data_IF_925994649645
#
_entry.id   IF_925994649645
#
_cell.length_a   1.000
_cell.length_b   1.000
_cell.length_c   1.000
_cell.angle_alpha   90.00
_cell.angle_beta   90.00
_cell.angle_gamma   90.00
#
_symmetry.space_group_name_H-M   'P 1'
#
loop_
_entity.id
_entity.type
_entity.pdbx_description
1 polymer ?
#
# COMPACT_ATOMS: atom_id res chain seq x y z
N UNK A 1 13.84 43.30 46.27
CA UNK A 1 12.13 42.56 46.26
C UNK A 1 11.64 42.26 45.28
N UNK A 2 11.77 41.09 44.51
CA UNK A 2 10.96 40.48 43.19
C UNK A 2 10.09 39.95 43.70
N UNK A 3 8.72 39.83 43.30
CA UNK A 3 7.55 39.26 43.68
C UNK A 3 7.44 38.37 42.49
N UNK A 4 7.47 37.15 42.63
CA UNK A 4 7.19 35.99 41.92
C UNK A 4 6.07 36.27 41.54
N UNK A 5 5.00 36.89 41.02
CA UNK A 5 3.55 36.82 40.28
C UNK A 5 3.03 35.37 40.15
N UNK A 6 2.78 34.16 40.53
CA UNK A 6 2.61 32.80 39.75
C UNK A 6 1.12 33.88 39.13
N UNK A 7 1.21 33.11 38.02
CA UNK A 7 -0.17 33.32 36.82
C UNK A 7 -1.07 32.37 37.26
N UNK A 8 -2.26 32.87 37.19
CA UNK A 8 -3.52 32.02 37.78
C UNK A 8 -3.61 31.39 36.70
N UNK A 9 -3.64 29.57 36.91
CA UNK A 9 -3.73 28.73 36.23
C UNK A 9 -5.31 28.61 36.32
N UNK A 10 -5.83 28.52 34.91
CA UNK A 10 -7.46 28.96 34.46
C UNK A 10 -8.10 27.44 34.20
N UNK A 11 -8.10 26.62 35.40
CA UNK A 11 -8.73 24.79 35.28
C UNK A 11 -9.89 24.96 34.54
N UNK A 12 -10.67 25.76 33.73
CA UNK A 12 -11.40 25.54 32.66
C UNK A 12 -11.27 25.23 31.52
N UNK A 13 -10.17 25.23 30.87
CA UNK A 13 -9.28 24.59 29.37
C UNK A 13 -9.11 23.25 29.66
N UNK A 14 -8.88 22.81 30.71
CA UNK A 14 -8.29 21.49 31.02
C UNK A 14 -9.15 20.36 30.55
N UNK A 15 -10.04 20.09 30.75
CA UNK A 15 -11.10 19.33 29.97
C UNK A 15 -11.51 19.25 29.14
N UNK A 16 -10.92 20.68 27.83
CA UNK A 16 -10.88 20.47 26.07
C UNK A 16 -9.42 19.96 26.01
N UNK A 17 -8.42 20.03 26.67
CA UNK A 17 -7.28 19.60 26.26
C UNK A 17 -7.43 18.20 26.57
N UNK A 18 -7.71 18.05 27.82
CA UNK A 18 -7.90 16.27 28.00
C UNK A 18 -8.58 15.67 26.79
N UNK A 19 -10.06 15.82 26.58
CA UNK A 19 -10.42 15.39 25.78
C UNK A 19 -10.52 15.74 23.94
N UNK A 20 -8.57 16.61 24.01
CA UNK A 20 -8.42 16.84 22.64
C UNK A 20 -7.51 15.35 21.92
N UNK A 21 -6.74 15.30 23.67
CA UNK A 21 -6.20 14.31 23.13
C UNK A 21 -6.36 12.58 22.86
N UNK A 22 -7.87 12.59 23.37
CA UNK A 22 -8.42 11.45 23.34
C UNK A 22 -8.82 10.89 21.78
N UNK A 23 -8.81 11.87 20.80
CA UNK A 23 -9.20 11.89 19.53
C UNK A 23 -8.09 11.97 18.88
N UNK A 24 -6.61 11.89 19.23
CA UNK A 24 -5.56 11.53 18.30
C UNK A 24 -5.10 10.43 18.07
N UNK A 25 -6.08 9.38 17.46
CA UNK A 25 -5.95 7.99 17.06
C UNK A 25 -5.94 8.34 15.25
N UNK A 26 -4.19 8.17 15.02
CA UNK A 26 -3.99 7.94 13.70
C UNK A 26 -3.53 6.55 13.29
N UNK A 27 -4.33 5.83 12.89
CA UNK A 27 -4.10 4.30 12.43
C UNK A 27 -3.03 4.27 11.92
N UNK A 28 -1.83 3.28 12.09
CA UNK A 28 -0.36 2.95 11.25
C UNK A 28 -1.13 2.64 9.95
N UNK A 29 -0.11 3.64 8.54
CA UNK A 29 -0.45 2.44 7.68
C UNK A 29 -0.30 1.22 7.67
N UNK A 30 -1.63 0.46 7.03
CA UNK A 30 -1.10 -1.47 6.98
C UNK A 30 -0.69 -1.72 5.86
N UNK A 31 0.51 -1.96 6.07
CA UNK A 31 1.32 -3.11 5.46
C UNK A 31 0.91 -3.97 5.06
N UNK A 32 0.76 -4.51 3.80
CA UNK A 32 0.19 -6.04 3.22
C UNK A 32 1.10 -6.99 4.29
N UNK A 33 0.89 -7.78 5.05
CA UNK A 33 1.62 -9.41 5.40
C UNK A 33 2.67 -9.93 4.27
N UNK A 34 4.05 -10.02 4.23
CA UNK A 34 4.65 -11.20 3.34
C UNK A 34 4.16 -12.72 3.59
N UNK A 35 4.05 -13.16 2.33
CA UNK A 35 3.58 -14.29 2.05
C UNK A 35 4.53 -15.05 2.92
N UNK A 36 3.54 -16.12 3.67
CA UNK A 36 4.64 -16.85 4.15
C UNK A 36 5.08 -18.20 3.20
N UNK A 37 4.57 -18.51 1.89
CA UNK A 37 4.84 -18.99 0.61
C UNK A 37 6.42 -17.82 -0.30
N UNK A 38 7.52 -18.13 0.12
CA UNK A 38 8.11 -17.20 -0.24
C UNK A 38 8.54 -17.58 -1.70
N UNK A 39 7.80 -18.54 -2.29
CA UNK A 39 8.12 -19.20 -3.76
C UNK A 39 9.53 -19.61 -3.45
N UNK A 40 10.35 -19.30 -4.91
CA UNK A 40 11.52 -19.94 -4.84
C UNK A 40 12.78 -18.32 -4.46
N UNK A 41 11.94 -17.47 -4.11
CA UNK A 41 12.89 -16.40 -3.59
C UNK A 41 13.52 -16.34 -2.34
N UNK A 42 14.67 -15.98 -1.82
CA UNK A 42 15.38 -15.85 -0.61
C UNK A 42 15.57 -14.48 -0.24
N UNK A 43 15.16 -14.20 0.74
CA UNK A 43 14.96 -12.56 1.00
C UNK A 43 16.28 -12.48 2.19
N UNK A 44 17.06 -11.60 1.88
CA UNK A 44 17.43 -11.20 3.71
C UNK A 44 16.95 -10.79 5.14
N UNK A 45 17.31 -11.40 6.24
CA UNK A 45 16.75 -10.62 6.96
C UNK A 45 15.90 -9.34 7.10
N UNK A 46 14.36 -9.41 7.21
CA UNK A 46 14.12 -8.08 7.42
C UNK A 46 13.43 -7.32 6.20
N UNK A 47 14.11 -8.77 4.92
CA UNK A 47 12.56 -8.17 3.43
C UNK A 47 11.44 -9.55 3.65
N UNK A 48 10.45 -9.20 2.63
CA UNK A 48 9.51 -9.74 2.38
C UNK A 48 9.18 -9.65 1.33
N UNK A 49 8.44 -11.14 0.55
CA UNK A 49 8.01 -10.49 -0.45
C UNK A 49 6.29 -10.72 -0.51
N UNK A 50 5.76 -10.65 -1.19
CA UNK A 50 3.94 -10.44 -1.76
C UNK A 50 4.06 -10.75 -2.77
N UNK A 51 3.41 -11.97 -3.25
CA UNK A 51 2.64 -12.37 -4.56
C UNK A 51 1.95 -12.49 -5.29
N UNK A 52 1.38 -11.31 -5.73
CA UNK A 52 0.60 -10.36 -6.20
C UNK A 52 -0.86 -11.23 -7.46
N UNK A 53 0.41 -11.91 -8.55
CA UNK A 53 0.20 -12.43 -9.89
C UNK A 53 0.88 -13.50 -10.19
N UNK A 54 0.31 -14.49 -10.07
CA UNK A 54 1.09 -15.84 -11.04
C UNK A 54 1.06 -15.77 -12.57
N UNK A 55 2.53 -15.81 -12.99
CA UNK A 55 1.57 -16.64 -14.55
C UNK A 55 1.79 -15.34 -15.63
N UNK A 56 1.92 -14.33 -15.51
CA UNK A 56 1.65 -13.14 -16.21
C UNK A 56 2.62 -12.82 -17.42
N UNK A 57 3.52 -13.82 -17.91
CA UNK A 57 4.67 -13.90 -18.68
C UNK A 57 6.16 -13.30 -18.17
N UNK A 58 6.80 -13.07 -19.08
CA UNK A 58 8.34 -12.97 -18.47
C UNK A 58 7.84 -10.98 -18.93
N UNK A 59 7.99 -10.20 -17.95
CA UNK A 59 8.13 -8.79 -17.90
C UNK A 59 9.13 -8.49 -18.25
N UNK A 60 9.73 -6.71 -18.68
CA UNK A 60 10.48 -6.44 -18.62
C UNK A 60 11.07 -4.72 -18.41
N UNK A 61 9.96 -4.37 -17.95
CA UNK A 61 9.42 -2.79 -17.15
C UNK A 61 8.22 -2.86 -16.19
N UNK A 62 8.73 -2.58 -15.17
CA UNK A 62 7.16 -2.06 -14.18
C UNK A 62 7.19 -1.24 -13.67
N UNK A 63 6.10 -0.42 -13.63
CA UNK A 63 5.69 1.17 -13.19
C UNK A 63 4.18 0.67 -12.07
N UNK A 64 4.33 2.00 -11.24
CA UNK A 64 3.52 2.04 -10.02
C UNK A 64 2.68 3.22 -9.89
N UNK A 65 1.50 3.62 -10.17
CA UNK A 65 0.58 4.35 -10.01
C UNK A 65 0.68 4.71 -8.57
N UNK A 66 0.27 6.19 -8.36
CA UNK A 66 0.07 6.56 -6.96
C UNK A 66 -0.92 5.81 -6.14
N UNK A 67 -2.20 5.18 -7.09
CA UNK A 67 -3.26 4.23 -6.44
C UNK A 67 -3.31 3.00 -6.18
N UNK A 68 -1.86 2.74 -6.31
CA UNK A 68 -1.18 1.46 -6.26
C UNK A 68 -1.75 0.27 -7.05
N UNK A 69 -1.68 1.00 -8.41
CA UNK A 69 -2.08 -0.26 -9.74
C UNK A 69 -0.68 -0.45 -9.96
N UNK A 70 -0.65 -1.30 -10.25
CA UNK A 70 1.08 -1.83 -11.09
C UNK A 70 0.79 -2.04 -12.88
N UNK A 71 1.57 -1.76 -13.35
CA UNK A 71 1.61 -1.41 -14.85
C UNK A 71 2.79 -2.23 -15.12
N UNK A 72 2.86 -3.50 -15.93
CA UNK A 72 3.85 -4.48 -16.09
C UNK A 72 3.91 -4.58 -17.78
N UNK A 73 5.11 -4.23 -18.51
CA UNK A 73 5.50 -4.61 -20.08
C UNK A 73 6.02 -5.90 -20.40
N UNK A 74 5.36 -6.48 -21.30
CA UNK A 74 5.76 -7.37 -21.07
C UNK A 74 7.07 -7.94 -22.23
N UNK A 75 8.12 -9.40 -22.07
CA UNK A 75 9.11 -9.57 -23.15
C UNK A 75 7.98 -9.72 -24.67
N UNK A 76 7.16 -10.92 -24.66
CA UNK A 76 6.50 -10.87 -25.49
C UNK A 76 5.00 -11.39 -25.02
N UNK A 77 4.31 -10.27 -25.79
CA UNK A 77 3.02 -10.31 -25.95
C UNK A 77 2.15 -11.61 -25.98
N UNK A 78 1.16 -12.22 -25.65
CA UNK A 78 0.48 -13.06 -25.86
C UNK A 78 -0.36 -12.60 -27.23
N UNK A 79 -0.04 -12.16 -28.47
CA UNK A 79 -0.62 -11.76 -29.53
C UNK A 79 -0.24 -10.49 -29.21
N UNK A 80 -1.59 -9.26 -29.79
CA UNK A 80 -1.14 -7.65 -29.55
C UNK A 80 -1.08 -7.49 -28.14
N UNK A 81 -1.28 -8.35 -27.20
CA UNK A 81 -1.19 -7.58 -25.74
C UNK A 81 0.16 -7.77 -24.79
N UNK A 82 0.66 -6.70 -25.09
CA UNK A 82 2.01 -6.83 -24.11
C UNK A 82 2.14 -5.92 -22.90
N UNK A 83 0.84 -5.26 -22.74
CA UNK A 83 0.94 -4.66 -21.20
C UNK A 83 -0.16 -5.23 -20.52
N UNK A 84 0.33 -5.13 -19.46
CA UNK A 84 -0.72 -5.54 -18.18
C UNK A 84 -0.60 -4.68 -17.12
N UNK A 85 -1.83 -4.10 -16.38
CA UNK A 85 -2.46 -3.69 -15.57
C UNK A 85 -2.82 -4.89 -14.37
N UNK A 86 -2.25 -4.52 -13.21
CA UNK A 86 -2.38 -5.34 -12.27
C UNK A 86 -3.96 -4.27 -11.54
N UNK A 87 -4.39 -4.74 -11.04
CA UNK A 87 -5.50 -3.63 -10.39
C UNK A 87 -6.60 -4.41 -9.32
N UNK A 88 -6.73 -3.16 -8.04
CA UNK A 88 -7.56 -4.10 -7.27
C UNK A 88 -7.03 -4.73 -5.64
N UNK A 89 -5.63 -4.09 -5.39
CA UNK A 89 -5.36 -4.53 -4.35
C UNK A 89 -6.25 -4.30 -3.21
N UNK A 90 -7.13 -4.80 -2.78
CA UNK A 90 -7.87 -4.78 -1.74
C UNK A 90 -6.88 -5.50 -0.84
N UNK A 91 -7.04 -4.59 0.27
CA UNK A 91 -6.86 -5.50 1.92
C UNK A 91 -7.62 -5.70 2.60
N UNK A 92 -7.96 -7.36 2.63
CA UNK A 92 -9.29 -7.63 3.34
C UNK A 92 -9.17 -7.27 4.71
N UNK A 93 -9.31 -6.19 5.74
CA UNK A 93 -9.71 -6.55 6.84
C UNK A 93 -7.86 -6.54 7.51
N UNK A 94 -8.29 -6.57 9.43
CA UNK A 94 -7.29 -6.66 9.95
C UNK A 94 -5.71 -7.80 9.47
N UNK A 95 -6.50 -8.90 8.74
CA UNK A 95 -5.75 -9.85 8.55
C UNK A 95 -5.14 -9.76 7.34
N UNK A 96 -4.34 -9.04 6.79
CA UNK A 96 -4.19 -8.38 5.18
C UNK A 96 -4.30 -9.39 3.99
N UNK A 97 -4.66 -10.37 3.82
CA UNK A 97 -4.76 -11.25 2.69
C UNK A 97 -5.49 -11.15 1.16
N UNK A 98 -4.17 -10.34 0.45
CA UNK A 98 -4.92 -10.06 -0.90
C UNK A 98 -5.89 -10.99 -1.46
N UNK A 99 -6.75 -10.61 -1.77
CA UNK A 99 -7.95 -11.53 -2.00
C UNK A 99 -8.36 -11.99 -3.57
N UNK A 100 -7.75 -10.63 -4.48
CA UNK A 100 -7.77 -11.00 -6.11
C UNK A 100 -7.17 -9.98 -6.40
N UNK A 101 -6.12 -10.18 -7.07
CA UNK A 101 -5.78 -8.92 -8.66
C UNK A 101 -6.55 -9.34 -9.47
N UNK A 102 -7.04 -8.04 -10.07
CA UNK A 102 -7.73 -7.91 -11.27
C UNK A 102 -6.55 -7.65 -12.47
N UNK A 103 -6.12 -8.76 -13.36
CA UNK A 103 -4.94 -8.70 -14.73
C UNK A 103 -6.00 -8.24 -15.93
N UNK A 104 -5.79 -6.89 -16.06
CA UNK A 104 -6.06 -6.33 -17.72
C UNK A 104 -5.13 -6.35 -18.68
N UNK A 105 -5.30 -7.05 -19.56
CA UNK A 105 -4.10 -7.03 -20.77
C UNK A 105 -4.68 -6.13 -21.57
N UNK A 106 -3.76 -5.22 -22.17
CA UNK A 106 -4.00 -4.60 -23.76
C UNK A 106 -2.86 -4.34 -24.10
N UNK A 107 -3.09 -4.19 -25.47
CA UNK A 107 -2.89 -4.22 -26.96
C UNK A 107 -2.63 -3.37 -27.53
N UNK A 108 -1.49 -3.27 -28.50
CA UNK A 108 -1.58 -2.06 -29.80
C UNK A 108 -3.47 -1.68 -30.35
N UNK A 109 -3.93 -0.77 -30.01
CA UNK A 109 -4.97 -0.32 -31.06
C UNK A 109 -4.65 -0.08 -32.52
N UNK A 110 -5.43 -1.18 -33.23
CA UNK A 110 -5.25 -1.35 -34.44
C UNK A 110 -5.65 -0.34 -35.22
N UNK A 111 -4.52 0.45 -35.54
CA UNK A 111 -5.45 2.02 -36.46
C UNK A 111 -6.05 1.70 -37.94
N UNK A 112 -7.26 1.89 -37.69
CA UNK A 112 -7.91 1.59 -38.71
C UNK A 112 -8.29 2.63 -39.53
#
# INVERSE_FOLDING_TARGET
MIQNQATPVNYFLIPFILISILFSCSSPPLFPQSDADEGSLKFPDGFGGLAIADSIGKGRHLAVSSNGDIYVKLRYGQGHDSNIALRGMTTAGPTAMMTKCREERYGRRDPG
#
